data_IF_735658330921
#
_entry.id   IF_735658330921
#
_cell.length_a   1.000
_cell.length_b   1.000
_cell.length_c   1.000
_cell.angle_alpha   90.00
_cell.angle_beta   90.00
_cell.angle_gamma   90.00
#
_symmetry.space_group_name_H-M   'P 1'
#
loop_
_entity.id
_entity.type
_entity.pdbx_description
1 polymer ?
#
# COMPACT_ATOMS: atom_id res chain seq x y z
N UNK A 1 -26.20 -16.17 -3.60
CA UNK A 1 -26.03 -17.28 -4.38
C UNK A 1 -25.80 -17.01 -5.74
N UNK A 2 -24.60 -17.33 -6.14
CA UNK A 2 -24.10 -16.94 -7.47
C UNK A 2 -24.26 -18.20 -8.67
N UNK A 3 -24.79 -18.62 -8.79
CA UNK A 3 -24.99 -19.85 -10.10
C UNK A 3 -23.73 -19.91 -11.05
N UNK A 4 -24.01 -21.39 -11.03
CA UNK A 4 -22.17 -22.13 -11.77
C UNK A 4 -22.57 -22.57 -12.77
N UNK A 5 -21.34 -21.84 -13.91
CA UNK A 5 -21.96 -22.35 -15.33
C UNK A 5 -20.99 -24.26 -15.32
N UNK A 6 -21.86 -24.83 -15.95
CA UNK A 6 -21.56 -26.25 -16.02
C UNK A 6 -20.65 -26.80 -17.14
N UNK A 7 -19.22 -26.52 -16.60
CA UNK A 7 -18.13 -27.23 -17.83
C UNK A 7 -17.36 -28.15 -16.91
N UNK A 8 -17.22 -29.42 -17.41
CA UNK A 8 -16.36 -30.05 -17.39
C UNK A 8 -16.18 -30.46 -15.70
N UNK A 9 -17.00 -31.43 -15.66
CA UNK A 9 -17.25 -31.86 -13.96
C UNK A 9 -15.71 -32.15 -13.15
N UNK A 10 -15.43 -31.05 -12.79
CA UNK A 10 -13.88 -30.88 -11.44
C UNK A 10 -14.61 -31.78 -10.46
N UNK A 11 -13.61 -32.66 -9.76
CA UNK A 11 -13.64 -33.33 -8.61
C UNK A 11 -13.78 -32.51 -7.66
N UNK A 12 -13.48 -31.65 -7.59
CA UNK A 12 -13.72 -30.52 -6.68
C UNK A 12 -13.89 -28.93 -7.04
N UNK A 13 -15.61 -28.87 -6.65
CA UNK A 13 -15.72 -27.34 -6.97
C UNK A 13 -15.48 -26.70 -5.21
N UNK A 14 -14.51 -25.05 -5.72
CA UNK A 14 -14.52 -24.34 -4.06
C UNK A 14 -15.40 -22.70 -4.71
N UNK A 15 -15.98 -22.57 -4.09
CA UNK A 15 -16.59 -21.32 -4.09
C UNK A 15 -15.60 -20.41 -2.91
N UNK A 16 -15.13 -19.59 -3.29
CA UNK A 16 -14.81 -18.22 -2.19
C UNK A 16 -16.00 -17.02 -2.38
N UNK A 17 -16.52 -16.59 -1.14
CA UNK A 17 -17.28 -15.42 -1.32
C UNK A 17 -16.39 -14.12 -0.90
N UNK A 18 -17.06 -12.97 -1.44
CA UNK A 18 -16.67 -11.91 -0.65
C UNK A 18 -16.59 -11.81 0.64
N UNK A 19 -16.98 -12.50 1.43
CA UNK A 19 -17.67 -12.32 3.07
C UNK A 19 -16.36 -13.08 3.36
N UNK A 20 -15.70 -14.10 2.75
CA UNK A 20 -14.32 -14.82 3.49
C UNK A 20 -13.17 -13.80 2.88
N UNK A 21 -12.39 -12.74 2.02
CA UNK A 21 -12.15 -12.14 1.87
C UNK A 21 -12.38 -11.25 2.89
N UNK A 22 -13.33 -10.03 2.93
CA UNK A 22 -13.74 -9.06 3.52
C UNK A 22 -13.48 -9.34 5.10
N UNK A 23 -13.64 -10.74 5.94
CA UNK A 23 -13.70 -11.06 7.45
C UNK A 23 -12.01 -11.04 7.50
N UNK A 24 -11.09 -11.70 6.31
CA UNK A 24 -9.90 -11.83 6.29
C UNK A 24 -9.34 -10.16 6.63
N UNK A 25 -9.57 -9.15 5.60
CA UNK A 25 -9.60 -7.72 5.57
C UNK A 25 -9.58 -7.16 7.28
N UNK A 26 -10.92 -7.62 7.74
CA UNK A 26 -11.12 -7.52 9.09
C UNK A 26 -10.22 -7.60 10.21
N UNK A 27 -10.33 -8.76 9.98
CA UNK A 27 -8.92 -9.22 11.34
C UNK A 27 -7.45 -8.31 11.05
N UNK A 28 -7.22 -8.46 9.30
CA UNK A 28 -6.16 -7.91 9.77
C UNK A 28 -5.54 -6.26 9.83
N UNK A 29 -6.84 -5.88 10.08
CA UNK A 29 -7.21 -4.37 10.06
C UNK A 29 -7.18 -4.41 11.79
N UNK A 30 -7.78 -5.11 12.38
CA UNK A 30 -8.10 -5.09 13.87
C UNK A 30 -7.10 -5.42 14.69
N UNK A 31 -5.75 -6.81 14.22
CA UNK A 31 -4.85 -7.03 14.72
C UNK A 31 -4.01 -6.06 14.12
N UNK A 32 -4.31 -5.00 13.58
CA UNK A 32 -3.01 -3.77 13.56
C UNK A 32 -2.00 -4.15 12.81
N UNK A 33 -2.44 -5.02 12.07
CA UNK A 33 -1.09 -6.16 11.11
C UNK A 33 -0.82 -4.92 9.87
N UNK A 34 -1.94 -4.06 9.55
CA UNK A 34 -1.93 -3.18 8.52
C UNK A 34 -1.13 -1.91 8.90
N UNK A 35 -0.17 -1.94 9.59
CA UNK A 35 0.99 -0.82 9.49
C UNK A 35 2.42 -1.28 9.06
N UNK A 36 3.25 -0.23 8.46
CA UNK A 36 4.66 -0.37 8.33
C UNK A 36 5.01 0.94 8.80
N UNK A 37 6.30 1.17 9.15
CA UNK A 37 7.17 2.35 8.70
C UNK A 37 8.64 1.97 8.10
N UNK A 38 8.39 2.92 7.07
CA UNK A 38 9.87 3.07 6.15
C UNK A 38 10.44 4.10 6.78
N UNK A 39 12.06 3.34 6.62
CA UNK A 39 12.89 4.29 6.95
C UNK A 39 14.14 4.88 5.77
N UNK A 40 14.26 5.59 5.62
CA UNK A 40 14.94 6.25 4.60
C UNK A 40 16.21 4.89 3.99
N UNK A 41 16.69 4.37 5.47
CA UNK A 41 17.75 2.99 4.57
C UNK A 41 17.11 1.92 4.19
N UNK A 42 16.10 1.70 4.24
CA UNK A 42 14.43 0.51 3.37
C UNK A 42 14.04 0.75 1.76
N UNK A 43 14.75 2.49 1.61
CA UNK A 43 14.39 2.62 0.28
C UNK A 43 16.10 2.83 -0.63
N UNK A 44 15.73 1.81 -1.55
CA UNK A 44 17.16 1.23 -2.46
C UNK A 44 17.59 2.99 -3.26
N UNK A 45 18.63 3.11 -3.08
CA UNK A 45 19.55 4.32 -3.89
C UNK A 45 19.07 4.37 -5.37
N UNK A 46 18.59 3.67 -5.91
CA UNK A 46 18.02 3.87 -7.46
C UNK A 46 16.47 4.71 -7.48
N UNK A 47 15.81 5.02 -6.25
CA UNK A 47 14.84 5.34 -5.74
C UNK A 47 14.79 6.63 -6.11
N UNK A 48 13.94 7.77 -6.89
CA UNK A 48 14.44 9.31 -7.12
C UNK A 48 13.99 9.91 -5.61
N UNK A 49 13.44 9.25 -4.91
CA UNK A 49 12.97 9.92 -3.30
C UNK A 49 13.40 9.42 -2.37
N UNK A 50 15.14 10.43 -2.31
CA UNK A 50 15.42 10.17 -0.68
C UNK A 50 14.32 10.32 -0.01
N UNK A 51 13.88 9.44 1.16
CA UNK A 51 13.30 10.01 2.98
C UNK A 51 14.47 10.78 3.32
N UNK A 52 14.68 12.08 3.16
CA UNK A 52 15.66 13.44 3.60
C UNK A 52 14.66 14.78 3.49
N UNK A 53 14.79 15.52 4.08
CA UNK A 53 13.70 16.63 4.07
C UNK A 53 14.68 17.69 2.92
N UNK A 54 16.09 17.02 2.16
CA UNK A 54 16.62 17.78 1.24
C UNK A 54 15.85 17.53 -0.19
N UNK A 55 15.49 15.88 0.05
CA UNK A 55 14.37 15.45 -1.43
C UNK A 55 13.71 16.00 -0.90
N UNK A 56 12.61 16.43 -0.16
CA UNK A 56 11.67 16.45 0.16
C UNK A 56 11.68 17.66 0.12
N UNK A 57 12.77 18.34 0.12
CA UNK A 57 12.21 20.02 -0.39
C UNK A 57 11.91 20.73 -1.33
N UNK A 58 12.21 19.56 -2.41
CA UNK A 58 11.09 20.01 -3.63
C UNK A 58 9.96 20.37 -3.92
N UNK A 59 8.89 18.87 -2.91
CA UNK A 59 7.39 19.11 -2.91
C UNK A 59 7.51 20.49 -1.50
N UNK A 60 7.79 20.45 -0.42
CA UNK A 60 7.64 20.66 0.93
C UNK A 60 8.90 21.75 1.23
N UNK A 61 9.08 23.03 0.75
CA UNK A 61 10.46 23.74 0.84
C UNK A 61 10.31 24.66 2.71
N UNK A 62 9.13 24.70 2.86
CA UNK A 62 9.30 25.08 4.30
C UNK A 62 9.62 24.18 5.32
N UNK A 63 9.47 22.28 5.08
CA UNK A 63 10.38 21.49 6.00
C UNK A 63 11.92 21.66 5.88
N UNK A 64 12.39 21.79 5.08
CA UNK A 64 13.91 21.83 4.44
C UNK A 64 14.66 23.17 4.94
N UNK A 65 13.72 24.12 5.07
CA UNK A 65 14.36 25.57 5.94
C UNK A 65 14.12 25.22 7.42
N UNK A 66 13.66 24.49 8.04
CA UNK A 66 13.13 24.36 9.29
C UNK A 66 13.67 23.26 10.15
N UNK A 67 13.96 22.26 9.14
CA UNK A 67 15.28 21.25 9.23
C UNK A 67 16.18 20.88 8.28
N UNK A 68 16.78 21.32 8.09
CA UNK A 68 18.03 20.85 6.90
C UNK A 68 18.83 19.99 7.33
N UNK A 69 18.40 19.29 5.84
CA UNK A 69 19.17 17.76 5.57
C UNK A 69 19.09 16.73 6.88
N UNK A 70 18.09 16.10 7.36
CA UNK A 70 17.65 15.33 8.31
C UNK A 70 17.32 14.55 7.80
N UNK A 71 17.18 13.02 8.38
CA UNK A 71 16.85 12.10 7.77
C UNK A 71 15.38 11.70 7.91
N UNK A 72 14.16 11.30 7.47
CA UNK A 72 13.02 11.19 7.52
C UNK A 72 12.41 9.71 7.63
N UNK A 73 11.16 9.92 8.23
CA UNK A 73 10.21 8.56 8.39
C UNK A 73 8.89 8.53 7.61
N UNK A 74 8.38 7.89 7.34
CA UNK A 74 7.31 7.35 6.39
C UNK A 74 6.11 6.45 7.17
N UNK A 75 5.85 6.54 8.28
CA UNK A 75 4.81 5.32 9.04
C UNK A 75 3.56 5.60 7.90
N UNK A 76 3.18 4.32 7.21
CA UNK A 76 2.52 3.24 6.89
C UNK A 76 1.17 3.06 7.93
N UNK A 77 -0.37 3.94 7.51
CA UNK A 77 -1.37 2.55 8.19
C UNK A 77 -2.50 2.67 7.76
N UNK A 78 -3.26 1.55 7.67
CA UNK A 78 -4.53 1.39 7.38
C UNK A 78 -5.60 2.18 7.96
N UNK A 79 -6.26 3.11 7.49
CA UNK A 79 -7.28 4.14 7.98
C UNK A 79 -8.36 3.40 8.51
N UNK A 80 -8.95 2.53 7.73
CA UNK A 80 -10.13 1.83 7.50
C UNK A 80 -10.00 0.31 7.22
N UNK A 81 -10.77 -0.56 7.00
CA UNK A 81 -10.29 -1.36 6.73
C UNK A 81 -10.82 -1.49 5.14
N UNK A 82 -9.97 -2.79 4.90
CA UNK A 82 -9.84 -2.38 3.45
C UNK A 82 -11.21 -3.52 2.52
N UNK A 83 -11.87 -3.43 1.38
CA UNK A 83 -12.93 -3.60 0.97
C UNK A 83 -12.82 -4.43 -0.21
N UNK A 84 -13.17 -5.55 -0.21
CA UNK A 84 -13.30 -6.14 -1.30
C UNK A 84 -14.17 -7.13 -1.96
N UNK A 85 -14.32 -6.78 -2.99
CA UNK A 85 -15.85 -7.31 -3.91
C UNK A 85 -15.40 -7.87 -5.29
N UNK A 86 -15.83 -9.49 -5.07
CA UNK A 86 -15.40 -10.72 -6.31
C UNK A 86 -16.27 -10.22 -7.43
N UNK A 87 -15.92 -9.98 -8.53
CA UNK A 87 -16.75 -10.01 -10.11
C UNK A 87 -15.98 -11.16 -10.62
N UNK A 88 -16.91 -11.29 -11.69
CA UNK A 88 -16.70 -12.99 -12.95
C UNK A 88 -15.47 -12.46 -13.21
N UNK A 89 -14.82 -11.30 -13.55
CA UNK A 89 -13.47 -11.33 -14.38
C UNK A 89 -12.22 -11.03 -13.32
N UNK A 90 -12.51 -10.46 -11.87
CA UNK A 90 -11.88 -9.92 -11.25
C UNK A 90 -12.49 -10.00 -10.10
N UNK A 91 -11.06 -10.27 -8.83
CA UNK A 91 -11.23 -9.13 -7.84
C UNK A 91 -11.28 -7.64 -7.80
N UNK A 92 -11.88 -7.39 -6.96
CA UNK A 92 -11.62 -5.74 -6.64
C UNK A 92 -11.06 -5.51 -5.58
N UNK A 93 -10.56 -4.86 -5.05
CA UNK A 93 -10.31 -4.10 -3.56
C UNK A 93 -9.96 -2.41 -3.57
N UNK A 94 -10.44 -1.81 -2.25
CA UNK A 94 -10.54 -0.41 -2.17
C UNK A 94 -9.57 -0.56 -0.76
N UNK A 95 -8.61 0.28 -0.96
CA UNK A 95 -7.64 0.03 0.45
C UNK A 95 -7.63 1.87 0.79
N UNK A 96 -7.75 1.95 1.92
CA UNK A 96 -7.44 3.28 2.48
C UNK A 96 -6.66 3.25 3.77
N UNK A 97 -5.15 3.72 3.35
CA UNK A 97 -4.17 4.37 3.50
C UNK A 97 -4.12 5.20 4.36
N UNK A 98 -3.00 5.52 5.28
CA UNK A 98 -2.70 6.87 5.85
C UNK A 98 -1.05 6.75 5.54
N UNK A 99 -0.23 7.66 5.19
CA UNK A 99 1.01 7.95 5.44
C UNK A 99 1.61 9.27 6.11
N UNK A 100 2.02 8.64 6.99
CA UNK A 100 2.67 10.23 8.33
C UNK A 100 4.09 9.96 8.11
N UNK A 101 4.36 11.09 7.60
CA UNK A 101 5.76 11.75 7.68
C UNK A 101 6.39 12.32 8.77
N UNK A 102 7.48 11.59 9.07
CA UNK A 102 8.49 12.55 10.48
C UNK A 102 9.50 12.62 10.04
N UNK A 103 10.07 14.25 10.47
CA UNK A 103 11.72 14.25 10.68
C UNK A 103 12.45 13.48 11.96
N UNK A 104 13.12 12.97 11.74
CA UNK A 104 14.20 12.34 12.92
C UNK A 104 15.35 13.53 12.74
N UNK A 105 14.67 14.02 14.18
CA UNK A 105 16.16 14.90 14.62
C UNK A 105 17.06 13.71 15.34
N UNK A 106 18.67 14.67 15.41
CA UNK A 106 19.84 13.70 15.93
C UNK A 106 19.22 13.47 17.34
N UNK A 107 18.25 14.05 17.86
CA UNK A 107 18.10 13.39 19.49
C UNK A 107 17.06 12.14 19.31
N UNK A 108 16.69 12.16 18.31
CA UNK A 108 15.92 10.57 17.98
C UNK A 108 14.63 11.21 18.28
N UNK A 109 14.58 12.59 18.71
CA UNK A 109 13.33 12.83 18.51
C UNK A 109 12.32 13.15 17.28
N UNK A 110 11.25 12.39 16.81
CA UNK A 110 9.96 12.56 15.65
C UNK A 110 9.54 13.55 15.68
N UNK A 111 9.64 14.41 14.62
CA UNK A 111 9.18 15.41 14.31
C UNK A 111 7.35 15.26 13.39
N UNK A 112 6.60 15.44 13.52
CA UNK A 112 5.30 15.25 12.42
C UNK A 112 5.68 16.43 11.55
N UNK A 113 5.46 16.16 10.05
CA UNK A 113 6.04 16.84 9.21
C UNK A 113 4.26 17.13 8.49
N UNK A 114 4.24 16.14 8.25
CA UNK A 114 2.84 16.46 6.97
C UNK A 114 1.72 14.93 7.21
N UNK A 115 0.77 14.77 6.56
CA UNK A 115 0.05 13.36 6.74
C UNK A 115 -0.81 13.47 5.21
N UNK A 116 -0.50 12.28 4.84
CA UNK A 116 -1.26 11.74 3.59
C UNK A 116 -2.21 10.47 3.68
N UNK A 117 -3.82 11.45 3.39
CA UNK A 117 -4.65 10.27 3.48
C UNK A 117 -4.49 9.21 1.88
N UNK A 118 -4.08 8.18 1.42
CA UNK A 118 -4.34 7.54 0.19
C UNK A 118 -5.38 6.66 0.01
N UNK A 119 -5.99 6.69 -0.96
CA UNK A 119 -7.13 5.80 -1.63
C UNK A 119 -6.79 5.08 -2.44
N UNK A 120 -6.52 4.01 -2.73
CA UNK A 120 -6.37 2.93 -3.66
C UNK A 120 -7.12 2.11 -4.31
N UNK A 121 -7.39 2.07 -5.41
CA UNK A 121 -8.25 0.60 -6.21
C UNK A 121 -7.22 -0.33 -6.92
N UNK A 122 -7.81 -1.08 -6.21
CA UNK A 122 -6.34 -2.41 -6.88
C UNK A 122 -7.10 -3.69 -7.51
N UNK A 123 -7.14 -4.72 -8.07
CA UNK A 123 -7.54 -5.71 -8.87
C UNK A 123 -6.59 -6.85 -8.63
N UNK A 124 -7.30 -7.97 -8.66
CA UNK A 124 -6.51 -8.97 -8.87
C UNK A 124 -7.35 -10.22 -9.51
N UNK A 125 -6.46 -11.27 -9.57
CA UNK A 125 -6.52 -12.56 -10.36
C UNK A 125 -6.36 -13.72 -9.09
N UNK A 126 -7.41 -14.42 -8.60
CA UNK A 126 -6.79 -15.61 -7.96
C UNK A 126 -6.51 -16.76 -9.04
N UNK A 127 -5.53 -16.85 -8.12
CA UNK A 127 -4.77 -18.49 -9.07
C UNK A 127 -4.64 -19.81 -7.46
N UNK A 128 -4.76 -20.66 -8.12
CA UNK A 128 -3.79 -21.82 -7.55
C UNK A 128 -2.94 -22.45 -7.97
N UNK A 129 -1.91 -22.80 -7.20
CA UNK A 129 -0.70 -23.31 -7.79
C UNK A 129 -0.22 -23.97 -6.03
N UNK A 130 -0.26 -25.61 -6.43
CA UNK A 130 0.30 -26.19 -5.13
C UNK A 130 -0.66 -26.53 -3.98
N UNK A 131 -1.92 -26.73 -4.50
CA UNK A 131 -2.61 -26.24 -3.20
C UNK A 131 -2.96 -25.17 -2.35
N UNK A 132 -2.23 -23.66 -2.73
CA UNK A 132 -2.05 -22.57 -2.29
C UNK A 132 -3.18 -22.10 -2.90
N UNK A 133 -4.45 -20.91 -2.08
CA UNK A 133 -4.71 -20.01 -3.13
C UNK A 133 -3.90 -18.67 -2.82
N UNK A 134 -3.36 -17.90 -4.22
CA UNK A 134 -3.09 -16.72 -4.08
C UNK A 134 -3.32 -15.77 -5.17
N UNK A 135 -3.03 -14.61 -5.11
CA UNK A 135 -3.77 -13.95 -6.14
C UNK A 135 -2.65 -12.43 -6.88
N UNK A 136 -2.73 -12.90 -8.03
CA UNK A 136 -1.90 -11.28 -8.40
C UNK A 136 -2.86 -9.85 -8.01
N UNK A 137 -1.99 -9.07 -7.86
CA UNK A 137 -2.32 -7.98 -7.72
C UNK A 137 -1.85 -6.82 -8.62
N UNK A 138 -3.08 -5.82 -9.01
CA UNK A 138 -2.29 -5.10 -9.53
C UNK A 138 -3.16 -3.42 -9.24
N UNK A 139 -2.75 -2.58 -9.36
CA UNK A 139 -3.03 -1.50 -8.96
C UNK A 139 -3.81 -0.68 -9.80
N UNK A 140 -5.28 -0.14 -9.71
CA UNK A 140 -6.05 0.22 -10.81
C UNK A 140 -5.96 1.89 -10.84
N UNK A 141 -6.68 2.45 -9.56
CA UNK A 141 -6.35 3.48 -8.97
C UNK A 141 -5.18 4.07 -8.30
N UNK A 142 -4.86 5.23 -7.88
CA UNK A 142 -4.60 5.88 -6.31
C UNK A 142 -4.60 7.64 -6.23
N UNK A 143 -5.36 7.73 -5.36
CA UNK A 143 -5.74 9.48 -5.05
C UNK A 143 -4.94 9.56 -3.45
N UNK A 144 -4.17 10.60 -3.84
CA UNK A 144 -3.43 11.29 -2.62
C UNK A 144 -4.43 12.93 -2.44
N UNK A 145 -4.64 12.77 -1.17
CA UNK A 145 -4.66 13.74 -0.52
C UNK A 145 -4.08 14.36 0.87
N UNK A 146 -3.85 15.46 0.63
CA UNK A 146 -2.69 15.97 1.78
C UNK A 146 -3.46 16.73 2.62
N UNK A 147 -3.33 16.64 4.33
CA UNK A 147 -3.48 17.56 5.37
C UNK A 147 -2.53 17.86 5.94
N UNK A 148 -2.15 19.45 6.66
CA UNK A 148 -1.46 19.76 7.70
C UNK A 148 -0.31 21.25 7.13
N UNK A 149 0.30 21.75 7.42
CA UNK A 149 0.55 23.17 7.31
C UNK A 149 2.06 23.71 6.40
N UNK A 150 2.58 22.45 6.34
CA UNK A 150 3.47 22.39 5.09
C UNK A 150 2.92 21.31 4.01
N UNK A 151 1.86 21.81 3.55
CA UNK A 151 1.38 21.28 1.78
C UNK A 151 2.46 20.67 0.67
N UNK A 152 2.51 19.55 0.55
CA UNK A 152 3.76 19.26 -0.60
C UNK A 152 2.86 20.00 -1.96
N UNK A 153 3.27 19.76 -3.11
CA UNK A 153 2.90 19.58 -4.20
C UNK A 153 2.24 18.51 -4.58
N UNK A 154 0.72 18.47 -4.34
CA UNK A 154 0.00 16.62 -4.26
C UNK A 154 0.28 16.22 -5.48
N UNK A 155 0.26 16.80 -6.76
CA UNK A 155 -0.04 16.20 -7.92
C UNK A 155 1.38 15.96 -8.36
N UNK A 156 2.69 15.97 -7.56
CA UNK A 156 3.89 15.56 -7.78
C UNK A 156 4.32 14.60 -7.37
N UNK A 157 3.73 14.33 -6.09
CA UNK A 157 3.92 14.03 -4.86
C UNK A 157 2.69 12.40 -5.49
N UNK A 158 1.68 12.35 -5.86
CA UNK A 158 0.78 11.31 -6.67
C UNK A 158 1.57 10.51 -7.33
N UNK A 159 2.31 11.38 -8.22
CA UNK A 159 2.89 10.56 -9.52
C UNK A 159 4.16 9.79 -8.88
N UNK A 160 4.77 10.26 -8.23
CA UNK A 160 5.65 9.48 -7.35
C UNK A 160 5.71 8.44 -6.24
N UNK A 161 4.71 8.65 -5.86
CA UNK A 161 4.21 7.61 -4.96
C UNK A 161 3.44 7.05 -5.67
N UNK A 162 2.50 7.21 -6.48
CA UNK A 162 2.05 6.18 -7.76
C UNK A 162 3.34 4.83 -8.43
N UNK A 163 4.36 5.52 -8.73
CA UNK A 163 5.24 4.98 -8.54
C UNK A 163 6.26 4.19 -7.64
N UNK A 164 6.14 5.05 -6.73
CA UNK A 164 6.51 3.57 -5.41
C UNK A 164 5.73 2.92 -5.36
N UNK A 165 4.39 2.86 -5.21
CA UNK A 165 3.21 2.03 -5.24
C UNK A 165 3.63 0.82 -6.17
N UNK A 166 3.92 1.13 -7.35
CA UNK A 166 3.80 0.28 -8.92
C UNK A 166 5.60 -0.42 -8.68
N UNK A 167 6.67 0.01 -7.78
CA UNK A 167 7.82 -0.45 -8.59
C UNK A 167 8.04 -1.52 -7.26
N UNK A 168 7.39 -0.63 -5.59
CA UNK A 168 8.05 -1.93 -4.38
C UNK A 168 6.41 -2.05 -3.70
N UNK A 169 5.36 -1.58 -4.04
CA UNK A 169 3.99 -1.59 -3.09
C UNK A 169 3.46 -3.37 -4.19
N UNK A 170 3.70 -3.38 -5.09
CA UNK A 170 2.92 -4.02 -5.81
C UNK A 170 3.45 -5.52 -6.33
N UNK A 171 5.15 -5.57 -6.23
CA UNK A 171 5.90 -6.62 -6.06
C UNK A 171 5.40 -6.70 -4.45
N UNK A 172 5.72 -6.56 -3.86
CA UNK A 172 5.79 -7.01 -2.25
C UNK A 172 4.26 -7.70 -2.38
N UNK A 173 3.07 -6.86 -2.36
CA UNK A 173 1.64 -7.46 -2.21
C UNK A 173 1.61 -8.83 -2.76
N UNK A 174 2.40 -8.73 -3.88
CA UNK A 174 2.12 -10.29 -4.93
C UNK A 174 3.39 -11.17 -4.19
N UNK A 175 4.26 -11.19 -3.47
CA UNK A 175 5.02 -11.93 -3.19
C UNK A 175 4.64 -12.41 -1.49
N UNK A 176 3.63 -11.49 -0.83
CA UNK A 176 2.57 -11.84 0.16
C UNK A 176 1.33 -12.99 -0.34
N UNK A 177 1.09 -12.65 -1.10
CA UNK A 177 -0.37 -13.04 -1.87
C UNK A 177 -0.21 -14.28 -2.74
N UNK A 178 1.30 -14.29 -2.95
CA UNK A 178 1.95 -15.99 -3.83
C UNK A 178 3.03 -16.00 -3.88
N UNK A 179 3.69 -16.42 -2.24
CA UNK A 179 4.17 -17.17 -1.77
C UNK A 179 4.84 -17.96 -2.58
N UNK A 180 5.94 -17.80 -3.21
CA UNK A 180 6.78 -18.68 -4.10
C UNK A 180 7.08 -20.04 -3.27
N UNK A 181 7.38 -21.07 -4.38
CA UNK A 181 8.07 -22.34 -2.98
C UNK A 181 9.44 -21.74 -2.90
N UNK A 182 9.54 -21.87 -1.94
CA UNK A 182 10.83 -21.94 -1.22
C UNK A 182 11.52 -23.17 -1.58
N UNK A 183 12.90 -23.12 -2.26
CA UNK A 183 13.12 -24.45 -2.55
C UNK A 183 13.65 -25.25 -1.71
#
# INVERSE_FOLDING_TARGET
PTPLPTAHEPMLLLTVTEFVANSAAFTYFTAGALRRNISSSMLPRRFPLQLKTKSMGVFAPQLQERYPDQPMELHLSARQQPLLSCHPDALHGTLFGSAEAFVVLPNTTRIPAFLLNIDANVTGKPTITRNRLGASVHLTDCVVRGSGAAYPQVKRLETLLKFGLWLFGVPWANSECCPHPRP
#
